data_IF_668673652819
#
_entry.id   IF_668673652819
#
_cell.length_a   1.000
_cell.length_b   1.000
_cell.length_c   1.000
_cell.angle_alpha   90.00
_cell.angle_beta   90.00
_cell.angle_gamma   90.00
#
_symmetry.space_group_name_H-M   'P 1'
#
loop_
_entity.id
_entity.type
_entity.pdbx_description
1 polymer ?
#
# COMPACT_ATOMS: atom_id res chain seq x y z
N UNK A 1 18.84 11.42 -4.34
CA UNK A 1 18.29 9.91 -4.48
C UNK A 1 16.64 9.48 -3.71
N UNK A 2 16.19 9.45 -4.33
CA UNK A 2 14.69 8.64 -3.86
C UNK A 2 14.84 7.82 -2.62
N UNK A 3 14.83 8.26 -1.54
CA UNK A 3 14.54 6.97 -0.35
C UNK A 3 13.65 6.14 -1.28
N UNK A 4 13.77 4.81 -1.34
CA UNK A 4 12.74 3.64 -1.52
C UNK A 4 11.74 3.70 -0.37
N UNK A 5 10.27 4.58 -0.61
CA UNK A 5 9.68 4.57 0.47
C UNK A 5 9.51 3.07 1.10
N UNK A 6 10.01 2.70 2.25
CA UNK A 6 9.45 1.61 2.89
C UNK A 6 8.34 1.08 2.56
N UNK A 7 8.25 0.00 2.25
CA UNK A 7 6.77 -0.78 1.40
C UNK A 7 5.47 -0.81 2.90
N UNK A 8 6.35 -1.15 4.06
CA UNK A 8 5.17 -0.82 5.16
C UNK A 8 4.84 0.53 5.27
N UNK A 9 5.54 1.31 5.32
CA UNK A 9 5.41 2.65 5.58
C UNK A 9 4.39 3.44 4.13
N UNK A 10 4.56 2.91 2.69
CA UNK A 10 3.67 2.85 1.84
C UNK A 10 2.21 2.44 2.22
N UNK A 11 2.59 1.10 2.37
CA UNK A 11 1.14 0.26 2.83
C UNK A 11 0.21 1.39 3.93
N UNK A 12 1.25 1.95 5.30
CA UNK A 12 0.31 2.61 6.23
C UNK A 12 -0.28 4.22 4.91
N UNK A 13 0.64 4.54 4.53
CA UNK A 13 -0.43 5.77 3.75
C UNK A 13 -1.33 5.09 2.59
N UNK A 14 -1.44 3.96 2.56
CA UNK A 14 -2.56 3.29 1.67
C UNK A 14 -4.04 3.36 2.88
N UNK A 15 -3.68 2.64 3.73
CA UNK A 15 -4.81 2.40 4.83
C UNK A 15 -5.18 3.50 5.64
N UNK A 16 -4.37 4.80 5.65
CA UNK A 16 -4.73 6.27 6.09
C UNK A 16 -5.89 6.66 4.77
N UNK A 17 -5.32 6.35 3.60
CA UNK A 17 -5.78 7.08 2.28
C UNK A 17 -7.58 6.60 2.43
N UNK A 18 -7.35 5.13 2.24
CA UNK A 18 -8.52 4.05 2.04
C UNK A 18 -9.87 4.10 3.24
N UNK A 19 -9.31 4.71 4.15
CA UNK A 19 -10.11 4.87 6.12
C UNK A 19 -10.55 6.54 5.72
N UNK A 20 -9.43 7.20 5.42
CA UNK A 20 -10.20 9.39 4.74
C UNK A 20 -10.81 8.91 3.79
N UNK A 21 -11.02 8.31 2.70
CA UNK A 21 -11.75 8.24 1.09
C UNK A 21 -10.79 9.01 0.43
N UNK A 22 -9.55 9.46 0.66
CA UNK A 22 -8.57 9.71 -0.69
C UNK A 22 -7.80 9.38 -1.46
N UNK A 23 -8.19 7.70 -1.25
CA UNK A 23 -7.18 6.64 -2.27
C UNK A 23 -8.47 5.98 -2.71
N UNK A 24 -8.32 5.18 -3.69
CA UNK A 24 -9.30 4.42 -4.29
C UNK A 24 -8.57 3.09 -4.11
N UNK A 25 -9.42 1.67 -3.77
CA UNK A 25 -8.47 0.75 -3.98
C UNK A 25 -7.71 0.41 -5.22
N UNK A 26 -8.60 0.50 -6.34
CA UNK A 26 -7.78 0.95 -7.59
C UNK A 26 -6.34 1.51 -7.43
N UNK A 27 -5.78 1.92 -7.14
CA UNK A 27 -4.67 2.63 -6.36
C UNK A 27 -3.63 2.22 -6.04
N UNK A 28 -4.40 1.10 -4.60
CA UNK A 28 -3.55 0.11 -4.02
C UNK A 28 -3.46 -0.92 -4.92
N UNK A 29 -4.60 -1.47 -6.16
CA UNK A 29 -3.84 -2.67 -6.42
C UNK A 29 -3.03 -2.34 -8.03
N UNK A 30 -2.89 -1.26 -8.45
CA UNK A 30 -1.93 -0.93 -9.44
C UNK A 30 -0.64 -1.00 -8.67
N UNK A 31 -0.11 -0.05 -7.23
CA UNK A 31 0.88 -0.16 -6.34
C UNK A 31 1.22 -1.47 -6.43
N UNK A 32 0.47 -2.99 -6.05
CA UNK A 32 0.49 -4.19 -5.62
C UNK A 32 0.88 -4.45 -6.88
N UNK A 33 0.89 -4.60 -8.12
CA UNK A 33 0.72 -4.93 -9.90
C UNK A 33 2.53 -4.60 -10.20
N UNK A 34 2.55 -3.44 -9.57
CA UNK A 34 4.26 -2.77 -9.88
C UNK A 34 4.97 -3.66 -9.11
N UNK A 35 4.68 -3.35 -7.69
CA UNK A 35 5.34 -4.50 -6.83
C UNK A 35 5.88 -5.96 -7.47
N UNK A 36 4.63 -6.64 -8.05
CA UNK A 36 4.85 -7.93 -8.48
C UNK A 36 5.91 -7.86 -9.56
N UNK A 37 5.84 -6.80 -10.51
CA UNK A 37 7.19 -7.05 -11.39
C UNK A 37 8.54 -6.49 -11.00
N UNK A 38 8.63 -5.29 -9.69
CA UNK A 38 9.66 -4.92 -9.14
C UNK A 38 10.63 -5.59 -8.79
N UNK A 39 9.75 -6.24 -7.38
CA UNK A 39 9.90 -7.22 -5.82
C UNK A 39 10.24 -8.21 -6.61
N UNK A 40 11.55 -8.76 -6.58
CA UNK A 40 11.84 -10.43 -6.75
C UNK A 40 11.48 -11.59 -5.93
N UNK A 41 10.98 -10.68 -4.72
CA UNK A 41 10.73 -11.76 -3.82
C UNK A 41 8.91 -11.26 -3.47
N UNK A 42 8.14 -11.50 -3.84
CA UNK A 42 7.12 -10.75 -3.36
C UNK A 42 5.93 -11.83 -2.51
N UNK A 43 5.62 -11.30 -1.10
CA UNK A 43 4.67 -11.79 -0.43
C UNK A 43 3.23 -11.48 -0.90
N UNK A 44 2.83 -12.78 -0.18
CA UNK A 44 1.38 -13.52 -0.59
C UNK A 44 0.59 -12.41 -0.22
N UNK A 45 0.58 -11.36 0.72
CA UNK A 45 -0.15 -10.08 0.54
C UNK A 45 -0.21 -9.27 -0.59
N UNK A 46 0.85 -9.09 -1.13
CA UNK A 46 1.09 -8.30 -2.85
C UNK A 46 0.69 -8.94 -4.04
N UNK A 47 0.23 -10.23 -4.29
CA UNK A 47 -0.85 -11.24 -4.69
C UNK A 47 -2.48 -10.78 -4.10
N UNK A 48 -2.77 -10.95 -3.12
CA UNK A 48 -4.05 -10.59 -2.59
C UNK A 48 -4.45 -9.24 -2.87
N UNK A 49 -3.74 -8.25 -2.50
CA UNK A 49 -4.23 -7.02 -3.14
C UNK A 49 -4.47 -6.95 -4.67
N UNK A 50 -3.24 -7.37 -5.58
CA UNK A 50 -3.10 -7.65 -7.00
C UNK A 50 -4.57 -8.03 -7.24
N UNK A 51 -5.09 -9.11 -6.97
CA UNK A 51 -6.30 -9.79 -6.99
C UNK A 51 -7.89 -9.73 -6.49
N UNK A 52 -7.45 -8.61 -5.67
CA UNK A 52 -8.58 -7.92 -5.21
C UNK A 52 -9.64 -6.96 -6.01
N UNK A 53 -10.85 -7.37 -6.13
CA UNK A 53 -12.18 -6.53 -6.61
C UNK A 53 -11.89 -4.90 -6.87
N UNK A 54 -11.96 -4.25 -7.44
CA UNK A 54 -11.93 -2.72 -8.03
C UNK A 54 -12.71 -2.24 -6.18
N UNK A 55 -13.77 -2.75 -6.50
CA UNK A 55 -14.63 -2.13 -5.57
C UNK A 55 -15.00 -2.66 -3.80
N UNK A 56 -13.68 -3.82 -3.56
CA UNK A 56 -13.22 -4.00 -2.26
C UNK A 56 -12.88 -2.97 -1.40
N UNK A 57 -12.89 -2.35 -1.29
CA UNK A 57 -12.49 -1.18 -0.57
C UNK A 57 -11.63 -2.08 1.16
N UNK A 58 -12.97 -2.98 1.82
CA UNK A 58 -12.50 -3.66 3.00
C UNK A 58 -11.90 -5.08 2.88
N UNK A 59 -11.75 -5.56 1.37
CA UNK A 59 -10.33 -6.90 1.25
C UNK A 59 -9.21 -6.53 1.24
N UNK A 60 -9.22 -5.17 0.49
CA UNK A 60 -7.88 -4.43 -0.03
C UNK A 60 -7.62 -4.28 1.70
N UNK A 61 -7.51 -3.40 2.54
CA UNK A 61 -7.78 -2.93 3.88
C UNK A 61 -7.06 -4.01 4.79
N UNK A 62 -7.98 -5.23 4.57
CA UNK A 62 -7.72 -6.16 5.54
C UNK A 62 -6.25 -6.91 4.95
N UNK A 63 -5.98 -7.29 3.54
CA UNK A 63 -4.61 -7.39 3.21
C UNK A 63 -3.77 -6.54 3.37
N UNK A 64 -3.45 -4.93 3.67
CA UNK A 64 -2.56 -4.24 3.72
C UNK A 64 -2.41 -4.37 5.17
N UNK A 65 -2.96 -4.70 6.06
CA UNK A 65 -2.72 -4.74 7.58
C UNK A 65 -1.98 -6.03 7.76
N UNK A 66 -1.81 -6.98 6.81
CA UNK A 66 -0.88 -8.04 6.91
C UNK A 66 0.51 -7.68 6.41
N UNK A 67 1.08 -6.42 5.66
CA UNK A 67 2.37 -6.10 5.78
C UNK A 67 3.15 -6.06 6.98
N UNK A 68 4.19 -6.68 6.80
CA UNK A 68 4.96 -6.29 7.72
C UNK A 68 6.30 -5.71 7.52
N UNK A 69 7.08 -5.23 8.57
CA UNK A 69 8.09 -4.06 8.92
C UNK A 69 7.99 -2.52 9.54
N UNK A 70 8.90 -1.71 9.26
CA UNK A 70 9.14 -0.55 10.72
C UNK A 70 8.19 -0.03 9.73
N UNK A 71 7.49 1.36 10.32
CA UNK A 71 7.30 2.47 10.00
C UNK A 71 8.07 3.57 10.06
N UNK A 72 8.46 4.42 8.97
CA UNK A 72 9.21 5.55 9.12
C UNK A 72 8.30 6.63 9.21
N UNK A 73 7.86 7.14 10.37
CA UNK A 73 6.95 8.16 10.90
C UNK A 73 7.13 9.71 9.94
N UNK A 74 8.79 9.86 9.30
CA UNK A 74 8.57 11.01 9.53
C UNK A 74 8.21 10.93 7.45
N UNK A 75 8.60 9.70 6.53
CA UNK A 75 8.17 9.36 5.32
C UNK A 75 6.94 9.37 5.33
N UNK A 76 6.36 9.05 6.36
CA UNK A 76 4.40 9.15 6.40
C UNK A 76 3.91 10.26 6.64
N UNK A 77 4.43 11.09 7.50
CA UNK A 77 4.21 12.17 7.29
C UNK A 77 3.96 12.81 6.17
N UNK A 78 5.30 13.23 5.42
CA UNK A 78 5.58 13.72 4.23
C UNK A 78 4.83 13.01 3.17
N UNK A 79 4.36 11.89 2.72
CA UNK A 79 3.19 11.22 2.25
C UNK A 79 2.13 12.22 2.62
N UNK A 80 1.47 11.93 3.43
CA UNK A 80 0.62 12.52 4.33
C UNK A 80 -0.10 14.01 4.15
N UNK A 81 1.12 14.81 4.25
CA UNK A 81 1.34 15.98 3.70
C UNK A 81 0.99 16.63 2.42
N UNK A 82 1.18 15.86 0.96
CA UNK A 82 0.99 16.23 0.11
C UNK A 82 -0.26 15.70 -0.46
N UNK A 83 -1.10 15.37 0.00
CA UNK A 83 -2.78 15.04 -0.15
C UNK A 83 -3.57 15.97 -0.27
#
# INVERSE_FOLDING_TARGET
MSNPVNIRTHAEYFIKGLTGGFVDPKEVIAWADELLVTEADTEEWVIDVSTSAEDDRMGVLHHLHSVKGDIDEAALAALLDGK
#
